data_IF_187757411942
#
_entry.id   IF_187757411942
#
_cell.length_a   1.000
_cell.length_b   1.000
_cell.length_c   1.000
_cell.angle_alpha   90.00
_cell.angle_beta   90.00
_cell.angle_gamma   90.00
#
_symmetry.space_group_name_H-M   'P 1'
#
loop_
_entity.id
_entity.type
_entity.pdbx_description
1 polymer ?
#
# COMPACT_ATOMS: atom_id res chain seq x y z
N UNK A 1 17.34 -10.29 19.59
CA UNK A 1 17.10 -9.54 20.63
C UNK A 1 15.56 -9.08 20.40
N UNK A 2 14.32 -9.52 20.39
CA UNK A 2 13.01 -9.32 19.99
C UNK A 2 12.53 -7.36 20.11
N UNK A 3 12.16 -7.27 18.98
CA UNK A 3 11.63 -5.45 18.73
C UNK A 3 10.05 -5.37 19.42
N UNK A 4 10.40 -4.35 20.53
CA UNK A 4 8.96 -4.18 20.82
C UNK A 4 8.11 -3.20 19.46
N UNK A 5 7.04 -3.66 19.64
CA UNK A 5 5.43 -2.88 18.63
C UNK A 5 4.33 -2.53 19.33
N UNK A 6 4.28 -1.44 19.41
CA UNK A 6 3.05 -0.55 19.54
C UNK A 6 2.33 -0.17 18.73
N UNK A 7 1.37 -0.83 18.80
CA UNK A 7 -0.04 -0.38 18.01
C UNK A 7 -0.75 0.39 18.70
N UNK A 8 -0.83 1.68 18.63
CA UNK A 8 -1.91 2.56 18.85
C UNK A 8 -3.60 2.69 18.02
N UNK A 9 -4.34 2.04 19.64
CA UNK A 9 -5.55 1.75 19.07
C UNK A 9 -6.72 2.94 19.32
N UNK A 10 -7.23 3.50 18.41
CA UNK A 10 -8.19 4.73 18.49
C UNK A 10 -9.61 4.07 18.17
N UNK A 11 -10.66 4.96 18.46
CA UNK A 11 -12.03 4.45 18.20
C UNK A 11 -12.16 4.27 16.33
N UNK A 12 -13.33 3.88 15.88
CA UNK A 12 -13.50 3.84 14.27
C UNK A 12 -12.17 3.36 13.84
N UNK A 13 -10.80 2.56 13.82
CA UNK A 13 -9.46 2.26 13.53
C UNK A 13 -10.52 1.21 12.50
N UNK A 14 -9.49 0.77 11.18
CA UNK A 14 -9.92 -0.02 10.44
C UNK A 14 -8.96 -1.09 10.23
N UNK A 15 -9.95 -2.21 10.95
CA UNK A 15 -9.27 -3.45 11.64
C UNK A 15 -8.41 -4.13 10.95
N UNK A 16 -7.93 -3.87 9.77
CA UNK A 16 -7.51 -4.51 8.57
C UNK A 16 -5.87 -4.35 8.40
N UNK A 17 -5.93 -2.68 8.83
CA UNK A 17 -5.34 -2.00 9.59
C UNK A 17 -4.34 -2.42 10.91
N UNK A 18 -4.86 -2.93 11.54
CA UNK A 18 -4.64 -3.62 12.78
C UNK A 18 -4.08 -4.93 12.96
N UNK A 19 -4.91 -6.21 12.50
CA UNK A 19 -4.75 -7.27 12.48
C UNK A 19 -4.00 -7.55 11.62
N UNK A 20 -3.88 -7.32 10.05
CA UNK A 20 -3.27 -7.91 9.02
C UNK A 20 -1.76 -7.64 9.30
N UNK A 21 -1.14 -6.43 9.50
CA UNK A 21 0.22 -6.35 9.95
C UNK A 21 0.55 -6.77 11.01
N UNK A 22 -0.23 -7.09 12.37
CA UNK A 22 -0.44 -7.21 13.72
C UNK A 22 0.12 -8.97 13.67
N UNK A 23 -0.59 -9.55 12.78
CA UNK A 23 -0.75 -11.10 12.61
C UNK A 23 0.45 -11.40 11.88
N UNK A 24 0.98 -10.85 10.60
CA UNK A 24 2.10 -10.86 10.24
C UNK A 24 3.44 -10.53 11.22
N UNK A 25 3.86 -10.26 11.82
CA UNK A 25 4.88 -9.48 12.69
C UNK A 25 4.67 -10.63 13.79
N UNK A 26 3.76 -11.11 14.21
CA UNK A 26 3.21 -12.39 14.83
C UNK A 26 3.82 -13.95 14.49
N UNK A 27 3.44 -13.62 13.54
CA UNK A 27 4.30 -15.13 12.69
C UNK A 27 5.62 -15.05 12.32
N UNK A 28 6.59 -14.21 12.43
CA UNK A 28 7.82 -14.06 12.45
C UNK A 28 8.20 -14.83 13.91
N UNK A 29 7.38 -15.10 14.88
CA UNK A 29 7.71 -15.89 16.40
C UNK A 29 8.22 -14.59 17.15
N UNK A 30 9.20 -15.29 17.98
CA UNK A 30 9.77 -14.52 19.19
C UNK A 30 10.68 -13.29 18.75
N UNK A 31 10.66 -12.92 17.35
CA UNK A 31 11.03 -11.22 17.03
C UNK A 31 10.76 -10.20 17.06
N UNK A 32 8.81 -10.37 17.54
CA UNK A 32 8.43 -9.15 17.58
C UNK A 32 7.57 -9.69 18.72
N UNK A 33 7.36 -8.10 19.95
CA UNK A 33 6.68 -8.31 20.62
C UNK A 33 5.53 -6.90 20.91
N UNK A 34 4.51 -7.76 20.43
CA UNK A 34 3.43 -6.88 20.35
C UNK A 34 2.29 -6.10 21.33
N UNK A 35 2.47 -5.01 21.36
CA UNK A 35 1.60 -4.35 22.55
C UNK A 35 0.73 -3.55 21.80
N UNK A 36 -0.89 -3.46 22.64
CA UNK A 36 -1.70 -2.39 22.12
C UNK A 36 -2.18 -1.79 23.24
N UNK A 37 -2.16 -0.39 22.55
CA UNK A 37 -2.19 0.93 23.57
C UNK A 37 -2.94 1.91 23.12
N UNK A 38 -4.00 2.44 24.06
CA UNK A 38 -4.25 3.71 23.96
C UNK A 38 -4.92 5.02 24.88
N UNK A 39 -5.67 5.23 24.33
CA UNK A 39 -6.18 6.55 25.92
C UNK A 39 -7.05 5.84 26.65
N UNK A 40 -7.97 5.07 25.83
CA UNK A 40 -9.10 4.11 26.16
C UNK A 40 -8.74 2.68 26.68
N UNK A 41 -8.97 2.01 27.65
CA UNK A 41 -9.35 0.73 28.17
C UNK A 41 -9.99 -0.22 26.74
N UNK A 42 -10.74 0.49 26.19
CA UNK A 42 -11.35 -0.53 25.26
C UNK A 42 -12.24 0.43 24.47
N UNK A 43 -12.03 0.20 22.87
CA UNK A 43 -12.38 0.87 21.91
C UNK A 43 -13.39 -0.02 20.72
N UNK A 44 -14.50 0.55 20.07
CA UNK A 44 -15.27 -0.19 18.93
C UNK A 44 -14.39 0.31 17.83
N UNK A 45 -14.12 -0.97 16.74
CA UNK A 45 -13.45 -0.87 15.66
C UNK A 45 -14.40 -0.13 14.72
N UNK A 46 -13.82 0.47 12.90
CA UNK A 46 -14.71 -0.01 12.10
C UNK A 46 -16.17 -0.95 11.52
N UNK A 47 -15.82 -2.31 12.29
CA UNK A 47 -16.58 -3.19 12.00
C UNK A 47 -17.39 -3.11 13.04
N UNK A 48 -17.56 -2.65 13.85
CA UNK A 48 -18.43 -2.71 15.37
C UNK A 48 -17.56 -3.17 16.14
N UNK A 49 -16.75 -4.23 15.87
CA UNK A 49 -16.26 -5.26 17.27
C UNK A 49 -15.52 -4.17 18.34
N UNK A 50 -15.75 -4.71 19.85
CA UNK A 50 -15.19 -4.55 20.59
C UNK A 50 -13.38 -4.94 20.57
N UNK A 51 -12.32 -4.11 20.59
CA UNK A 51 -11.05 -4.15 21.17
C UNK A 51 -10.96 -4.00 22.60
N UNK A 52 -10.73 -4.62 23.43
CA UNK A 52 -10.37 -4.53 25.00
C UNK A 52 -8.95 -4.85 25.48
N UNK A 53 -8.83 -4.72 26.56
CA UNK A 53 -7.26 -4.95 27.19
C UNK A 53 -6.33 -3.83 26.74
N UNK A 54 -6.70 -2.82 26.47
CA UNK A 54 -5.66 -1.86 25.64
C UNK A 54 -5.31 -1.21 26.84
N UNK A 55 -3.50 -1.52 26.85
CA UNK A 55 -3.04 -0.76 27.28
C UNK A 55 -2.82 1.00 27.50
N UNK A 56 -2.51 1.66 28.44
CA UNK A 56 -2.45 2.94 28.65
C UNK A 56 -1.27 3.56 27.34
N UNK A 57 -1.42 4.45 26.88
CA UNK A 57 0.31 5.62 26.53
C UNK A 57 1.21 5.17 27.20
N UNK A 58 2.37 4.96 27.10
CA UNK A 58 3.64 4.85 27.77
C UNK A 58 4.12 6.18 27.88
N UNK A 59 4.69 6.32 28.89
CA UNK A 59 5.25 7.48 28.85
C UNK A 59 6.76 7.17 28.37
N UNK A 60 7.62 5.99 28.20
CA UNK A 60 8.56 5.92 27.03
C UNK A 60 8.23 5.13 26.24
N UNK A 61 9.01 5.29 25.22
CA UNK A 61 9.26 3.61 24.23
C UNK A 61 10.38 3.36 24.13
N UNK A 62 10.92 2.28 24.40
CA UNK A 62 11.72 1.73 24.61
C UNK A 62 12.82 1.85 22.73
N UNK A 63 14.46 2.15 22.92
CA UNK A 63 15.28 2.20 22.00
C UNK A 63 14.98 1.34 20.62
N UNK A 64 14.63 1.40 19.29
CA UNK A 64 14.73 0.15 18.12
C UNK A 64 13.26 -0.18 18.07
N UNK A 65 12.11 0.42 19.10
CA UNK A 65 10.56 0.22 18.78
C UNK A 65 10.20 0.60 17.98
N UNK A 66 9.17 -0.20 17.23
CA UNK A 66 8.09 0.10 15.94
C UNK A 66 6.58 0.99 17.06
N UNK A 67 6.41 2.20 16.70
CA UNK A 67 5.20 2.80 16.90
C UNK A 67 4.12 2.53 15.63
N UNK A 68 3.14 2.02 15.99
CA UNK A 68 2.30 1.85 14.59
C UNK A 68 1.31 2.54 14.57
N UNK A 69 0.70 3.60 13.86
CA UNK A 69 -0.22 4.13 13.49
C UNK A 69 -1.50 3.26 12.48
N UNK A 70 -2.31 2.91 12.68
CA UNK A 70 -3.22 2.22 12.21
C UNK A 70 -4.13 3.38 11.49
N UNK A 71 -5.36 3.04 10.20
CA UNK A 71 -6.23 4.18 9.71
C UNK A 71 -7.22 4.01 10.58
N UNK A 72 -7.94 4.94 10.10
CA UNK A 72 -9.61 4.76 10.30
C UNK A 72 -10.06 5.28 9.26
N UNK A 73 -11.65 4.72 9.00
CA UNK A 73 -12.73 4.97 7.96
C UNK A 73 -12.49 6.30 7.18
N UNK A 74 -12.68 6.56 5.92
CA UNK A 74 -12.60 7.91 5.73
C UNK A 74 -13.35 8.97 6.34
N UNK A 75 -14.66 8.81 6.48
CA UNK A 75 -15.81 9.64 7.07
C UNK A 75 -15.00 10.03 8.73
N UNK A 76 -13.87 9.32 8.95
CA UNK A 76 -13.46 9.82 10.52
C UNK A 76 -11.53 10.16 10.70
N UNK A 77 -11.24 10.56 9.36
CA UNK A 77 -9.78 11.04 9.21
C UNK A 77 -9.14 12.32 9.53
N UNK A 78 -10.36 12.90 10.01
CA UNK A 78 -10.28 14.47 10.94
C UNK A 78 -9.44 14.29 12.27
N UNK A 79 -9.26 13.17 12.90
CA UNK A 79 -9.09 12.80 14.46
C UNK A 79 -9.26 13.95 15.19
N UNK A 80 -10.61 14.50 15.15
CA UNK A 80 -11.18 15.26 15.85
C UNK A 80 -11.64 14.59 17.17
N UNK A 81 -11.83 13.87 17.48
CA UNK A 81 -12.25 13.39 18.71
C UNK A 81 -11.16 13.57 19.96
N UNK A 82 -12.00 13.44 21.46
CA UNK A 82 -10.99 13.68 22.53
C UNK A 82 -10.11 12.72 22.56
N UNK A 83 -10.07 11.60 22.34
CA UNK A 83 -8.92 10.19 22.21
C UNK A 83 -8.00 10.44 21.17
N UNK A 84 -8.43 11.26 20.43
CA UNK A 84 -7.30 11.79 19.03
C UNK A 84 -6.63 12.77 20.04
N UNK A 85 -7.28 13.49 20.05
CA UNK A 85 -6.60 14.99 20.53
C UNK A 85 -5.22 14.52 21.88
N UNK A 86 -6.00 13.77 22.97
CA UNK A 86 -4.84 13.49 23.76
C UNK A 86 -4.05 12.68 22.92
N UNK A 87 -4.36 11.67 22.32
CA UNK A 87 -3.09 11.10 21.49
C UNK A 87 -2.08 12.07 20.81
N UNK A 88 -2.71 13.26 19.59
CA UNK A 88 -2.03 14.09 18.84
C UNK A 88 -1.28 15.16 20.02
N UNK A 89 -1.53 15.21 21.08
CA UNK A 89 -0.50 15.58 22.15
C UNK A 89 0.73 14.58 22.49
N UNK A 90 0.22 13.89 22.90
CA UNK A 90 1.09 12.43 23.54
C UNK A 90 2.34 12.18 21.86
N UNK A 91 2.40 12.02 20.92
CA UNK A 91 2.81 12.06 19.63
C UNK A 91 3.60 13.05 19.46
N UNK A 92 3.24 14.56 19.69
CA UNK A 92 3.98 15.48 19.52
C UNK A 92 4.92 15.88 20.10
N UNK A 93 4.82 14.75 21.59
CA UNK A 93 5.76 14.59 22.55
C UNK A 93 7.40 14.24 22.40
N UNK A 94 6.76 13.03 21.00
CA UNK A 94 8.04 12.33 20.51
C UNK A 94 8.99 12.90 19.09
N UNK A 95 8.64 13.97 19.05
CA UNK A 95 9.24 14.74 18.05
C UNK A 95 11.00 14.06 17.33
N UNK A 96 11.14 15.04 18.75
CA UNK A 96 12.96 15.06 18.89
C UNK A 96 13.36 13.43 18.76
N UNK A 97 12.91 12.09 19.35
CA UNK A 97 13.05 11.08 19.51
C UNK A 97 12.46 10.35 17.95
N UNK A 98 11.95 10.34 17.29
CA UNK A 98 11.79 10.07 16.39
C UNK A 98 12.59 10.86 14.85
N UNK A 99 12.96 11.82 15.25
CA UNK A 99 14.20 12.81 14.51
C UNK A 99 15.35 12.24 14.27
N UNK A 100 15.80 12.05 15.91
CA UNK A 100 16.98 10.90 15.89
C UNK A 100 17.06 9.44 15.92
N UNK A 101 16.17 9.16 15.82
CA UNK A 101 15.66 7.73 15.23
C UNK A 101 15.93 6.35 16.06
N UNK A 102 15.55 6.98 17.29
CA UNK A 102 15.48 6.35 18.67
C UNK A 102 14.06 5.35 18.50
N UNK A 103 12.97 5.41 17.77
CA UNK A 103 12.45 4.28 17.39
C UNK A 103 11.73 5.02 16.01
N UNK A 104 10.85 3.55 15.52
CA UNK A 104 10.70 3.95 13.79
C UNK A 104 8.96 3.91 14.33
N UNK A 105 8.24 4.87 13.24
CA UNK A 105 7.23 5.26 13.01
C UNK A 105 6.88 4.53 11.93
N UNK A 106 5.55 3.67 12.09
CA UNK A 106 4.56 3.10 10.77
C UNK A 106 3.09 3.75 11.12
N UNK A 107 2.97 4.23 9.75
CA UNK A 107 2.10 4.69 9.45
C UNK A 107 0.98 4.18 8.36
N UNK A 108 0.14 3.35 8.81
CA UNK A 108 -0.71 2.85 7.92
C UNK A 108 -1.77 3.27 7.39
N UNK A 109 -2.20 3.15 6.19
CA UNK A 109 -3.59 4.20 5.58
C UNK A 109 -3.05 5.54 5.97
N UNK A 110 -4.38 5.80 6.85
CA UNK A 110 -5.23 7.48 7.16
C UNK A 110 -4.12 7.61 8.31
N UNK A 111 -3.53 6.76 8.92
CA UNK A 111 -2.58 7.18 10.11
C UNK A 111 -1.63 7.82 9.59
N UNK A 112 -1.09 8.00 8.48
CA UNK A 112 -0.36 9.17 8.00
C UNK A 112 -0.65 10.27 8.44
N UNK A 113 -2.01 11.04 8.24
CA UNK A 113 -2.43 11.96 8.85
C UNK A 113 -2.42 12.13 10.01
N UNK A 114 -2.64 11.18 10.56
CA UNK A 114 -2.56 11.77 12.41
C UNK A 114 -0.94 12.00 12.71
N UNK A 115 0.15 11.61 11.69
CA UNK A 115 1.25 11.39 11.94
C UNK A 115 1.87 13.02 11.58
N UNK A 116 1.14 13.51 10.42
CA UNK A 116 1.05 14.95 9.28
C UNK A 116 0.72 15.67 11.20
N UNK A 117 -0.31 16.06 11.27
CA UNK A 117 -1.17 16.95 12.21
C UNK A 117 -0.17 16.52 13.78
N UNK A 118 0.30 15.63 13.89
CA UNK A 118 1.29 15.69 14.96
C UNK A 118 3.19 16.50 14.44
N UNK A 119 3.02 16.76 13.25
CA UNK A 119 3.80 17.50 12.61
C UNK A 119 5.12 16.26 12.12
N UNK A 120 4.97 15.29 12.03
CA UNK A 120 6.06 14.05 12.14
C UNK A 120 6.56 14.15 10.60
N UNK A 121 5.92 14.20 9.80
CA UNK A 121 6.46 14.02 8.28
C UNK A 121 7.06 15.50 7.59
N UNK A 122 7.36 16.27 8.81
CA UNK A 122 8.07 17.33 7.82
C UNK A 122 9.75 17.12 7.42
N UNK A 123 9.81 16.93 5.51
CA UNK A 123 11.01 16.93 5.12
C UNK A 123 10.60 15.43 5.09
N UNK A 124 9.93 14.37 4.88
CA UNK A 124 10.28 13.14 4.91
C UNK A 124 9.36 12.40 3.57
N UNK A 125 9.98 11.64 2.99
CA UNK A 125 9.11 11.06 2.04
C UNK A 125 7.96 9.81 2.33
N UNK A 126 6.79 10.20 1.85
CA UNK A 126 5.58 8.95 2.70
C UNK A 126 4.70 9.29 1.59
N UNK A 127 3.81 8.35 1.54
CA UNK A 127 2.46 7.98 1.34
C UNK A 127 1.37 7.49 2.13
N UNK A 128 0.35 7.56 1.33
CA UNK A 128 -1.14 7.08 1.99
C UNK A 128 -1.50 6.53 1.41
N UNK A 129 -3.20 6.28 1.33
CA UNK A 129 -4.36 5.75 0.92
C UNK A 129 -4.30 6.57 -0.45
N UNK A 130 -4.59 6.26 -1.99
CA UNK A 130 -4.60 7.26 -2.55
C UNK A 130 -6.20 8.27 -2.84
N UNK A 131 -7.21 7.98 -2.04
CA UNK A 131 -8.29 8.55 -2.22
C UNK A 131 -8.11 9.85 -1.36
N UNK A 132 -6.73 9.91 -0.51
CA UNK A 132 -6.14 10.88 0.97
C UNK A 132 -5.53 11.34 0.57
N UNK A 133 -4.64 11.47 -0.39
CA UNK A 133 -3.28 11.88 -0.86
C UNK A 133 -3.11 13.36 -0.75
N UNK A 134 -4.14 14.01 -1.43
CA UNK A 134 -4.09 15.77 -1.25
C UNK A 134 -4.62 16.13 -0.09
N UNK A 135 -5.31 15.36 0.74
CA UNK A 135 -5.04 15.58 2.49
C UNK A 135 -4.03 15.49 3.04
N UNK A 136 -3.13 14.69 2.17
CA UNK A 136 -2.02 14.66 3.22
C UNK A 136 -1.27 15.68 2.71
N UNK A 137 -1.27 15.93 1.68
CA UNK A 137 -0.48 17.44 1.41
C UNK A 137 -0.98 18.54 1.75
N UNK A 138 -2.18 18.55 2.21
CA UNK A 138 -2.68 20.08 2.75
C UNK A 138 -2.62 20.12 4.34
N UNK A 139 -1.94 19.12 4.75
CA UNK A 139 -1.67 18.82 6.44
C UNK A 139 -0.40 18.59 6.61
N UNK A 140 0.01 18.25 5.81
CA UNK A 140 1.52 18.31 5.77
C UNK A 140 2.16 18.61 4.57
N UNK A 141 2.32 20.25 4.29
CA UNK A 141 2.75 20.72 3.12
C UNK A 141 4.40 20.93 3.27
N UNK A 142 5.27 20.22 4.02
CA UNK A 142 6.95 19.85 3.87
C UNK A 142 7.25 18.72 3.87
N UNK A 143 6.08 17.77 3.65
CA UNK A 143 6.32 16.43 3.18
C UNK A 143 6.45 16.19 2.32
N UNK A 144 6.88 15.40 2.02
CA UNK A 144 7.65 14.60 0.19
C UNK A 144 6.45 13.62 -0.46
N UNK A 145 5.34 14.47 -0.35
CA UNK A 145 3.98 12.91 -0.37
C UNK A 145 4.67 12.42 -2.01
N UNK A 146 4.58 11.18 -2.26
CA UNK A 146 4.81 10.50 -3.11
C UNK A 146 3.46 9.78 -3.42
N UNK A 147 3.19 9.48 -4.72
CA UNK A 147 1.82 8.89 -5.29
C UNK A 147 2.26 7.81 -5.38
N UNK A 148 0.92 6.94 -5.86
CA UNK A 148 0.99 5.33 -6.31
C UNK A 148 2.34 4.54 -5.89
N UNK A 149 2.29 4.52 -4.71
CA UNK A 149 3.29 3.42 -4.19
C UNK A 149 3.00 2.67 -2.96
N UNK A 150 3.17 1.40 -2.64
CA UNK A 150 2.42 0.87 -2.06
C UNK A 150 2.68 1.22 -0.45
N UNK A 151 4.26 1.13 -0.14
CA UNK A 151 4.86 1.96 0.68
C UNK A 151 6.00 2.79 0.52
N UNK A 152 6.55 3.62 1.55
CA UNK A 152 7.83 4.19 1.73
C UNK A 152 8.62 4.38 2.99
N UNK A 153 9.48 4.09 2.90
CA UNK A 153 10.38 4.08 4.58
C UNK A 153 11.39 5.04 4.11
N UNK A 154 11.58 6.26 4.83
CA UNK A 154 12.30 7.25 5.04
C UNK A 154 13.07 7.88 6.58
N UNK A 155 13.60 7.91 6.46
CA UNK A 155 14.55 8.43 8.39
C UNK A 155 13.76 8.01 9.38
N UNK A 156 13.08 6.78 9.24
CA UNK A 156 12.95 6.30 10.59
C UNK A 156 11.08 6.32 10.62
N UNK A 157 10.81 6.63 9.36
CA UNK A 157 9.11 6.88 9.21
C UNK A 157 8.79 6.11 8.39
N UNK A 158 8.23 5.15 8.63
CA UNK A 158 7.56 4.21 6.82
C UNK A 158 5.90 4.43 6.78
N UNK A 159 5.46 4.34 5.82
CA UNK A 159 4.12 4.96 5.65
C UNK A 159 3.49 3.90 4.08
N UNK A 160 2.30 3.70 4.37
CA UNK A 160 1.50 2.40 3.31
C UNK A 160 0.36 3.09 2.89
N UNK A 161 0.21 2.60 1.79
CA UNK A 161 -1.72 2.59 1.14
C UNK A 161 -2.69 2.37 2.19
N UNK A 162 -2.18 1.37 3.48
CA UNK A 162 -3.35 0.19 4.14
C UNK A 162 -4.08 -0.92 3.63
N UNK A 163 -4.75 -1.42 4.75
CA UNK A 163 -5.40 -2.55 4.51
C UNK A 163 -4.68 -3.54 3.44
N UNK A 164 -4.77 -3.83 2.41
CA UNK A 164 -3.64 -4.69 1.93
C UNK A 164 -2.16 -4.68 1.96
N UNK A 165 -1.61 -3.06 1.83
CA UNK A 165 -0.54 -2.64 1.29
C UNK A 165 0.17 -2.51 3.45
N UNK A 166 -0.89 -2.61 4.13
CA UNK A 166 -0.15 -3.03 5.57
C UNK A 166 0.54 -4.70 5.78
N UNK A 167 -0.12 -5.25 4.94
CA UNK A 167 0.56 -6.67 5.08
C UNK A 167 2.01 -6.37 4.29
N UNK A 168 2.21 -6.26 3.54
CA UNK A 168 3.22 -5.67 2.38
C UNK A 168 4.50 -5.07 3.21
N UNK A 169 4.24 -3.79 3.80
CA UNK A 169 4.95 -3.20 4.67
C UNK A 169 5.02 -4.02 6.00
N UNK A 170 4.24 -4.72 6.92
CA UNK A 170 4.52 -5.71 7.55
C UNK A 170 5.77 -6.47 7.03
N UNK A 171 5.67 -7.66 6.06
CA UNK A 171 6.48 -8.35 5.36
C UNK A 171 7.96 -7.79 4.99
N UNK A 172 8.06 -6.61 4.43
CA UNK A 172 9.19 -5.97 4.92
C UNK A 172 9.82 -5.84 5.77
N UNK A 173 9.01 -5.35 7.42
CA UNK A 173 9.61 -5.29 8.44
C UNK A 173 10.17 -6.47 8.74
N UNK A 174 9.53 -7.33 8.78
CA UNK A 174 9.98 -9.09 9.02
C UNK A 174 11.46 -9.30 8.24
N UNK A 175 11.68 -8.80 6.61
CA UNK A 175 12.68 -9.08 6.07
C UNK A 175 13.62 -7.76 6.77
N UNK A 176 13.31 -6.67 7.53
CA UNK A 176 14.72 -5.61 7.80
C UNK A 176 15.04 -6.18 9.06
N UNK A 177 13.91 -6.58 10.08
CA UNK A 177 14.20 -6.75 11.27
C UNK A 177 14.82 -8.19 11.62
N UNK A 178 14.38 -9.50 11.05
CA UNK A 178 14.60 -10.58 10.85
C UNK A 178 15.94 -10.99 9.61
N UNK A 179 14.77 -11.25 8.69
CA UNK A 179 15.49 -12.04 7.33
C UNK A 179 14.84 -12.27 6.39
N UNK A 180 15.22 -11.88 4.71
CA UNK A 180 14.48 -12.29 3.18
C UNK A 180 13.93 -13.81 3.83
N UNK A 181 14.40 -14.85 4.75
CA UNK A 181 14.18 -16.16 4.68
C UNK A 181 12.96 -16.39 5.61
N UNK A 182 12.52 -15.54 6.57
CA UNK A 182 11.35 -15.18 7.30
C UNK A 182 10.69 -14.71 7.35
N UNK A 183 11.17 -13.09 6.11
CA UNK A 183 9.65 -13.18 5.96
C UNK A 183 8.94 -13.68 5.05
N UNK A 184 9.72 -14.51 3.91
CA UNK A 184 9.39 -15.50 2.76
C UNK A 184 8.61 -16.91 3.68
N UNK A 185 8.98 -16.75 4.56
CA UNK A 185 8.43 -17.91 5.16
C UNK A 185 6.84 -17.87 5.65
N UNK A 186 7.12 -16.56 6.48
CA UNK A 186 5.59 -16.02 7.15
C UNK A 186 4.63 -15.15 5.90
N UNK A 187 5.00 -14.63 4.55
CA UNK A 187 4.64 -14.69 3.39
C UNK A 187 3.28 -16.34 2.86
N UNK A 188 4.50 -17.37 2.92
CA UNK A 188 3.93 -18.61 2.47
C UNK A 188 3.04 -19.15 3.41
N UNK A 189 3.09 -19.00 4.88
CA UNK A 189 2.30 -18.66 6.02
C UNK A 189 0.94 -18.03 5.76
N UNK A 190 1.02 -16.78 5.51
CA UNK A 190 -0.17 -16.03 4.83
C UNK A 190 -0.80 -16.33 3.41
N UNK A 191 -0.16 -17.40 2.71
CA UNK A 191 -0.74 -17.82 1.13
C UNK A 191 -0.64 -16.45 0.62
N UNK A 192 0.37 -15.54 1.22
CA UNK A 192 0.32 -14.03 -0.15
C UNK A 192 1.24 -14.78 -1.35
N UNK A 193 0.56 -14.32 -2.08
CA UNK A 193 0.91 -14.99 -3.68
C UNK A 193 2.19 -14.44 -4.53
N UNK A 194 2.33 -12.83 -4.26
CA UNK A 194 3.11 -11.77 -4.47
C UNK A 194 3.01 -10.71 -3.81
N UNK A 195 3.88 -10.92 -2.33
CA UNK A 195 4.62 -9.72 -2.13
C UNK A 195 5.03 -8.03 -2.97
N UNK A 196 4.32 -7.55 -2.28
CA UNK A 196 4.10 -6.09 -3.18
C UNK A 196 5.41 -5.24 -2.61
N UNK A 197 6.16 -5.21 -3.44
CA UNK A 197 7.40 -3.65 -3.23
C UNK A 197 6.87 -2.48 -2.73
N UNK A 198 7.13 -1.44 -2.23
CA UNK A 198 7.21 -0.33 -1.79
C UNK A 198 7.17 1.09 -2.90
N UNK A 199 7.52 0.62 -4.01
CA UNK A 199 7.12 0.89 -5.57
C UNK A 199 6.45 0.56 -6.45
N UNK A 200 5.69 -0.32 -5.98
CA UNK A 200 4.71 -0.61 -6.92
C UNK A 200 3.50 0.12 -6.73
N UNK A 201 2.59 -0.14 -8.02
CA UNK A 201 1.36 1.15 -7.97
C UNK A 201 0.39 0.28 -6.76
N UNK A 202 -0.32 1.46 -6.46
CA UNK A 202 -1.58 1.03 -5.19
C UNK A 202 -2.22 0.27 -6.12
N UNK A 203 -2.93 0.57 -7.10
CA UNK A 203 -3.30 -0.23 -7.97
C UNK A 203 -3.53 -1.25 -9.25
N UNK A 204 -3.45 -2.16 -9.03
CA UNK A 204 -3.05 -2.62 -10.34
C UNK A 204 -4.01 -2.37 -11.61
N UNK A 205 -3.05 -2.28 -13.07
CA UNK A 205 -3.84 -1.83 -14.13
C UNK A 205 -5.31 -2.24 -14.22
N UNK A 206 -5.79 -3.35 -13.60
CA UNK A 206 -6.85 -4.12 -14.12
C UNK A 206 -7.99 -3.10 -12.90
N UNK A 207 -7.55 -2.83 -11.75
CA UNK A 207 -8.30 -2.35 -10.95
C UNK A 207 -8.51 -0.59 -11.07
N UNK A 208 -7.49 -0.15 -11.65
CA UNK A 208 -7.42 1.22 -11.80
C UNK A 208 -8.08 1.66 -12.97
N UNK A 209 -8.26 0.88 -14.04
CA UNK A 209 -9.29 0.85 -15.10
C UNK A 209 -10.78 0.45 -15.33
N UNK A 210 -11.35 -0.30 -13.89
CA UNK A 210 -12.63 -0.49 -13.60
C UNK A 210 -13.63 0.34 -13.11
N UNK A 211 -13.32 1.02 -13.44
CA UNK A 211 -14.34 2.46 -12.39
C UNK A 211 -15.22 2.38 -13.10
N UNK A 212 -15.97 1.73 -14.58
CA UNK A 212 -16.97 2.37 -15.30
C UNK A 212 -17.72 1.04 -15.78
N UNK A 213 -18.82 1.39 -16.10
CA UNK A 213 -20.17 -0.06 -16.47
C UNK A 213 -20.32 -0.38 -17.89
N UNK A 214 -18.88 0.14 -18.38
CA UNK A 214 -19.61 -0.65 -19.84
C UNK A 214 -19.46 -1.58 -20.05
N UNK A 215 -20.40 -2.71 -20.41
CA UNK A 215 -20.36 -3.97 -20.90
C UNK A 215 -19.06 -4.28 -22.16
N UNK A 216 -19.25 -3.49 -23.60
CA UNK A 216 -17.79 -3.53 -24.41
C UNK A 216 -16.64 -3.39 -23.79
N UNK A 217 -16.11 -2.36 -22.59
CA UNK A 217 -15.38 -2.30 -22.30
C UNK A 217 -14.58 -3.47 -21.65
N UNK A 218 -15.63 -3.48 -20.35
CA UNK A 218 -15.48 -5.03 -19.92
C UNK A 218 -14.94 -5.93 -20.39
N UNK A 219 -15.93 -6.52 -21.78
CA UNK A 219 -15.74 -7.81 -22.11
C UNK A 219 -13.60 -7.64 -23.13
N UNK A 220 -13.44 -6.29 -23.41
CA UNK A 220 -12.49 -6.67 -23.76
C UNK A 220 -11.37 -6.48 -23.15
N UNK A 221 -11.47 -5.87 -21.86
CA UNK A 221 -10.94 -6.12 -21.04
C UNK A 221 -10.43 -7.07 -20.13
N UNK A 222 -11.53 -8.35 -20.12
CA UNK A 222 -11.52 -9.48 -19.82
C UNK A 222 -10.85 -10.70 -20.35
N UNK A 223 -10.74 -10.23 -21.99
CA UNK A 223 -10.08 -10.80 -23.00
C UNK A 223 -8.59 -10.41 -22.99
N UNK A 224 -8.05 -9.59 -22.89
CA UNK A 224 -6.66 -8.83 -22.22
C UNK A 224 -6.15 -9.51 -21.32
N UNK A 225 -7.08 -9.71 -20.19
CA UNK A 225 -6.31 -9.59 -18.69
C UNK A 225 -6.00 -11.27 -18.75
N UNK A 226 -7.13 -12.38 -19.24
CA UNK A 226 -6.91 -13.67 -19.26
C UNK A 226 -5.50 -13.78 -20.27
N UNK A 227 -4.89 -13.24 -21.40
CA UNK A 227 -4.05 -13.79 -21.85
C UNK A 227 -3.41 -12.15 -22.44
N UNK A 228 -2.63 -11.36 -21.60
CA UNK A 228 -1.60 -10.34 -21.40
C UNK A 228 -0.84 -10.58 -22.26
N UNK A 229 0.23 -11.79 -22.31
CA UNK A 229 1.30 -12.15 -23.15
C UNK A 229 1.14 -12.17 -24.43
N UNK A 230 -0.37 -12.07 -25.03
CA UNK A 230 -0.67 -12.57 -26.62
C UNK A 230 -0.72 -11.22 -26.77
N UNK A 231 -0.28 -11.18 -28.66
CA UNK A 231 -0.04 -9.97 -29.17
C UNK A 231 -1.60 -9.30 -29.89
N UNK A 232 -2.00 -9.11 -28.80
CA UNK A 232 -3.78 -8.69 -28.89
C UNK A 232 -3.06 -7.28 -30.47
N UNK A 233 -4.02 -7.44 -31.32
CA UNK A 233 -4.25 -6.76 -32.12
C UNK A 233 -5.87 -6.14 -32.36
N UNK A 234 -5.93 -4.70 -32.55
CA UNK A 234 -7.60 -4.04 -32.04
C UNK A 234 -8.89 -4.59 -33.11
N UNK A 235 -8.36 -5.47 -33.86
CA UNK A 235 -9.38 -6.00 -34.94
C UNK A 235 -9.46 -7.36 -34.66
N UNK A 236 -8.56 -7.91 -34.59
CA UNK A 236 -9.30 -9.56 -33.79
C UNK A 236 -9.52 -9.48 -32.45
N UNK A 237 -9.12 -8.04 -31.17
CA UNK A 237 -10.01 -8.13 -29.97
C UNK A 237 -11.39 -7.48 -30.32
N UNK A 238 -11.55 -6.36 -31.01
CA UNK A 238 -12.81 -5.88 -31.69
C UNK A 238 -13.93 -7.19 -32.45
N UNK A 239 -13.46 -7.88 -32.98
CA UNK A 239 -13.89 -9.17 -33.83
C UNK A 239 -14.63 -9.82 -32.53
N UNK A 240 -13.90 -10.10 -31.64
CA UNK A 240 -14.14 -11.22 -30.22
C UNK A 240 -15.64 -10.94 -29.86
N UNK A 241 -16.11 -9.69 -29.61
CA UNK A 241 -16.65 -8.39 -28.86
C UNK A 241 -17.60 -8.32 -29.69
N UNK A 242 -17.77 -8.54 -31.18
CA UNK A 242 -18.84 -8.19 -32.14
C UNK A 242 -18.71 -6.83 -32.23
N UNK A 243 -17.87 -5.74 -32.50
CA UNK A 243 -18.06 -4.06 -32.05
C UNK A 243 -16.61 -3.82 -33.25
N UNK A 244 -16.69 -2.85 -33.98
CA UNK A 244 -15.47 -2.10 -35.40
C UNK A 244 -14.59 -2.17 -33.79
N UNK A 245 -13.29 -2.27 -34.72
CA UNK A 245 -12.01 -1.67 -33.91
C UNK A 245 -12.05 0.06 -33.28
N UNK A 246 -12.49 1.00 -34.95
CA UNK A 246 -12.88 2.24 -34.60
C UNK A 246 -13.60 2.17 -33.19
N UNK A 247 -14.94 1.75 -33.33
CA UNK A 247 -16.08 2.20 -32.02
C UNK A 247 -14.96 1.61 -31.16
N UNK A 248 -14.38 0.55 -30.87
CA UNK A 248 -13.38 0.02 -29.54
C UNK A 248 -12.39 0.77 -28.89
N UNK A 249 -11.83 1.73 -29.85
CA UNK A 249 -10.75 2.62 -29.89
C UNK A 249 -11.51 4.16 -29.34
N UNK A 250 -12.56 4.22 -29.59
CA UNK A 250 -13.38 5.68 -29.29
C UNK A 250 -13.99 4.83 -27.52
N UNK A 251 -14.35 3.76 -27.39
CA UNK A 251 -15.13 3.67 -26.04
C UNK A 251 -13.79 3.72 -25.35
N UNK A 252 -12.39 3.19 -25.64
CA UNK A 252 -11.60 3.14 -24.11
C UNK A 252 -11.25 4.54 -24.00
N UNK A 253 -10.77 5.93 -25.14
CA UNK A 253 -10.39 6.98 -24.97
C UNK A 253 -11.35 7.78 -24.03
N UNK A 254 -12.72 7.23 -24.17
CA UNK A 254 -13.85 8.26 -23.76
C UNK A 254 -13.78 8.00 -22.22
N UNK A 255 -13.53 6.60 -21.90
CA UNK A 255 -14.33 6.14 -20.82
C UNK A 255 -13.00 5.82 -19.83
N UNK A 256 -11.83 5.20 -20.68
CA UNK A 256 -10.80 5.28 -19.58
C UNK A 256 -9.50 6.44 -19.99
N UNK A 257 -9.68 7.34 -20.60
CA UNK A 257 -8.75 8.11 -21.22
C UNK A 257 -7.68 7.77 -21.97
N UNK A 258 -6.92 6.45 -22.02
CA UNK A 258 -5.98 5.64 -22.58
C UNK A 258 -6.43 4.92 -23.63
N UNK A 259 -5.68 4.61 -24.69
CA UNK A 259 -5.72 3.82 -25.80
C UNK A 259 -5.94 2.13 -25.41
N UNK A 260 -6.81 1.23 -26.31
CA UNK A 260 -6.71 -0.84 -26.03
C UNK A 260 -4.97 -1.05 -25.70
N UNK A 261 -3.98 0.20 -26.68
CA UNK A 261 -2.40 -0.69 -26.67
C UNK A 261 -2.00 -0.39 -25.42
N UNK A 262 -2.17 1.32 -24.55
CA UNK A 262 -1.92 1.08 -23.46
C UNK A 262 -2.18 0.68 -22.16
N UNK A 263 -3.37 0.47 -22.38
CA UNK A 263 -4.08 -1.02 -21.57
C UNK A 263 -3.24 -1.93 -21.38
N UNK A 264 -3.01 -2.38 -22.69
CA UNK A 264 -2.15 -3.90 -22.63
C UNK A 264 -0.62 -3.90 -22.55
N UNK A 265 -0.48 -2.79 -23.19
CA UNK A 265 1.30 -2.49 -22.60
C UNK A 265 1.18 -2.52 -20.88
N UNK A 266 0.23 -1.60 -20.04
CA UNK A 266 0.17 -1.61 -19.00
C UNK A 266 -0.27 -3.24 -18.27
N UNK A 267 -1.10 -3.43 -18.82
CA UNK A 267 -1.28 -5.27 -18.18
C UNK A 267 -0.01 -6.20 -17.97
N UNK A 268 0.96 -6.07 -19.54
CA UNK A 268 1.79 -6.77 -19.06
C UNK A 268 3.00 -6.37 -18.04
N UNK A 269 3.36 -4.83 -18.13
CA UNK A 269 3.89 -4.32 -17.32
C UNK A 269 3.90 -5.04 -15.88
N UNK A 270 2.87 -4.81 -15.63
CA UNK A 270 2.34 -5.43 -14.09
C UNK A 270 2.71 -7.03 -14.29
N UNK A 271 2.54 -8.08 -14.71
CA UNK A 271 3.01 -9.15 -15.23
C UNK A 271 4.45 -9.16 -15.17
N UNK A 272 5.52 -8.63 -15.99
CA UNK A 272 6.59 -8.42 -15.94
C UNK A 272 7.74 -8.33 -14.55
N UNK A 273 6.93 -7.19 -13.97
CA UNK A 273 6.94 -6.63 -12.28
C UNK A 273 6.60 -7.82 -11.58
N UNK A 274 6.18 -8.84 -11.33
CA UNK A 274 5.53 -10.01 -10.86
C UNK A 274 6.60 -10.68 -10.88
N UNK A 275 6.83 -11.61 -12.17
CA UNK A 275 8.07 -12.14 -12.77
C UNK A 275 9.31 -11.55 -12.10
N UNK A 276 9.86 -10.09 -12.37
CA UNK A 276 11.08 -9.85 -11.72
C UNK A 276 11.15 -10.28 -10.07
N UNK A 277 9.97 -9.64 -9.23
CA UNK A 277 10.07 -9.85 -8.00
C UNK A 277 9.98 -11.41 -7.54
N UNK A 278 10.06 -11.84 -7.92
CA UNK A 278 9.46 -13.86 -8.04
C UNK A 278 10.99 -14.37 -8.18
N UNK A 279 12.00 -13.30 -8.81
CA UNK A 279 13.76 -13.67 -9.18
C UNK A 279 13.90 -14.21 -10.47
N UNK A 280 12.81 -13.92 -11.28
CA UNK A 280 13.16 -14.02 -12.70
C UNK A 280 14.15 -12.76 -13.42
N UNK A 281 15.01 -13.08 -14.34
CA UNK A 281 15.63 -11.94 -15.03
C UNK A 281 14.87 -11.39 -15.76
N UNK A 282 14.92 -10.08 -15.78
CA UNK A 282 14.59 -8.86 -16.15
C UNK A 282 14.22 -9.33 -18.19
N UNK A 283 15.35 -10.32 -18.44
CA UNK A 283 15.09 -10.45 -19.97
C UNK A 283 13.66 -11.62 -20.52
N UNK A 284 14.27 -12.62 -18.98
CA UNK A 284 13.10 -13.54 -19.51
C UNK A 284 11.73 -13.44 -19.37
N UNK A 285 11.66 -12.03 -17.79
CA UNK A 285 10.25 -11.57 -17.40
C UNK A 285 9.61 -11.27 -18.69
N UNK A 286 9.93 -9.97 -19.48
CA UNK A 286 9.82 -9.02 -20.54
C UNK A 286 9.61 -10.02 -21.50
N UNK A 287 9.69 -11.53 -21.71
CA UNK A 287 9.45 -12.07 -22.82
C UNK A 287 8.46 -13.62 -22.46
N UNK A 288 8.06 -13.50 -21.18
CA UNK A 288 7.04 -14.10 -20.70
C UNK A 288 5.77 -13.52 -20.45
N UNK A 289 6.11 -11.69 -20.11
CA UNK A 289 5.07 -10.74 -20.44
C UNK A 289 4.52 -10.42 -21.67
N UNK A 290 5.02 -11.18 -23.03
CA UNK A 290 4.89 -10.56 -24.59
C UNK A 290 5.11 -9.43 -24.92
N UNK A 291 6.73 -9.03 -24.25
CA UNK A 291 7.49 -8.22 -24.82
C UNK A 291 8.22 -8.92 -25.74
N UNK A 292 9.00 -8.08 -27.03
CA UNK A 292 9.89 -8.69 -27.71
C UNK A 292 11.30 -8.39 -27.09
N UNK A 293 11.45 -7.77 -25.89
CA UNK A 293 12.55 -7.59 -25.20
C UNK A 293 12.43 -6.54 -23.75
N UNK A 294 13.54 -6.59 -23.15
CA UNK A 294 13.45 -5.85 -21.93
C UNK A 294 13.36 -4.10 -21.91
N UNK A 295 14.42 -3.69 -23.96
CA UNK A 295 14.49 -2.55 -23.99
C UNK A 295 13.01 -2.52 -24.44
N UNK A 296 11.80 -2.97 -25.09
CA UNK A 296 10.88 -2.45 -25.34
C UNK A 296 9.48 -2.80 -24.09
N UNK A 297 10.00 -3.15 -22.89
CA UNK A 297 9.44 -3.58 -21.76
C UNK A 297 9.80 -1.77 -21.20
N UNK A 298 11.15 -1.36 -21.40
CA UNK A 298 11.68 -0.51 -20.58
C UNK A 298 10.84 0.97 -21.06
N UNK A 299 10.99 0.94 -22.32
CA UNK A 299 9.94 2.22 -23.17
C UNK A 299 8.78 2.23 -22.78
N UNK A 300 8.01 0.99 -22.67
CA UNK A 300 6.62 0.95 -22.40
C UNK A 300 6.55 1.80 -21.20
N UNK A 301 7.36 1.22 -19.87
CA UNK A 301 7.62 1.59 -18.29
C UNK A 301 7.39 2.48 -18.93
N UNK A 302 8.28 3.90 -19.32
CA UNK A 302 8.70 5.26 -19.64
C UNK A 302 7.48 5.90 -19.43
N UNK A 303 6.32 5.67 -20.68
CA UNK A 303 4.82 5.82 -21.45
C UNK A 303 4.34 5.86 -19.86
N UNK A 304 3.79 4.84 -19.49
CA UNK A 304 3.21 4.85 -18.47
C UNK A 304 3.37 5.26 -17.26
N UNK A 305 4.64 6.20 -16.69
CA UNK A 305 4.68 6.77 -16.13
C UNK A 305 5.23 8.51 -16.01
N UNK A 306 4.75 8.96 -17.43
CA UNK A 306 4.88 10.33 -18.03
C UNK A 306 3.70 10.34 -18.46
#
# INVERSE_FOLDING_TARGET
MSVDVFFLILPNMMMLDIVGPAETLQLAGDHFKIHYISPEASVQCSTGMMIGDLKPLPEKLPEGSLLVLPGVTNSLVDFDTEEALVTLKWLKGWREEIKRQAFNIVCICSGALLAARAGLLDGIQCTTHHDILDRLRALAPAALVKEDRIFIEDKGVCTCAGIMAGIDLALHLVHRFCSPQEAMKVAREMVVYFPRAGEDAQMSPWLRFRHHHHPVIHRAQDIIAISPEKNWNIEELAALIHVSSRHLSRLFRQHLGISVREFHEQMRLAIAQQYIQSGMGVEKASLVAGFSSARQMRRAKMRAEG
#
